data_IF_310177145604
#
_entry.id   IF_310177145604
#
_cell.length_a   1.000
_cell.length_b   1.000
_cell.length_c   1.000
_cell.angle_alpha   90.00
_cell.angle_beta   90.00
_cell.angle_gamma   90.00
#
_symmetry.space_group_name_H-M   'P 1'
#
loop_
_entity.id
_entity.type
_entity.pdbx_description
1 polymer ?
#
# COMPACT_ATOMS: atom_id res chain seq x y z
N UNK A 1 -46.04 -27.91 -12.06
CA UNK A 1 -45.23 -27.85 -12.28
C UNK A 1 -44.29 -27.14 -11.12
N UNK A 2 -43.54 -28.48 -10.67
CA UNK A 2 -42.32 -28.44 -9.10
C UNK A 2 -41.05 -27.39 -9.98
N UNK A 3 -40.87 -26.41 -9.51
CA UNK A 3 -39.61 -25.73 -9.30
C UNK A 3 -38.57 -26.96 -8.49
N UNK A 4 -37.51 -27.18 -9.76
CA UNK A 4 -36.73 -27.74 -9.41
C UNK A 4 -35.34 -26.83 -8.46
N UNK A 5 -35.38 -27.28 -7.47
CA UNK A 5 -33.96 -26.02 -6.67
C UNK A 5 -33.15 -26.75 -6.98
N UNK A 6 -32.10 -26.00 -7.54
CA UNK A 6 -30.51 -26.49 -7.40
C UNK A 6 -29.80 -26.17 -6.00
N UNK A 7 -28.89 -27.11 -5.99
CA UNK A 7 -28.18 -26.38 -4.59
C UNK A 7 -26.58 -26.79 -4.85
N UNK A 8 -26.09 -24.92 -4.70
CA UNK A 8 -24.53 -25.35 -4.90
C UNK A 8 -24.19 -25.40 -3.46
N UNK A 9 -23.12 -26.33 -2.77
CA UNK A 9 -22.78 -26.59 -2.47
C UNK A 9 -21.23 -26.05 -2.56
N UNK A 10 -21.02 -25.05 -2.00
CA UNK A 10 -19.20 -24.12 -1.69
C UNK A 10 -18.70 -25.28 -0.86
N UNK A 11 -18.18 -26.14 -1.59
CA UNK A 11 -17.22 -26.90 -0.47
C UNK A 11 -16.09 -26.16 -0.62
N UNK A 12 -15.84 -25.48 0.84
CA UNK A 12 -13.92 -24.69 0.92
C UNK A 12 -13.37 -25.88 0.72
N UNK A 13 -12.88 -26.05 -0.58
CA UNK A 13 -11.69 -26.85 -0.30
C UNK A 13 -10.28 -27.14 0.07
N UNK A 14 -10.33 -26.87 1.40
CA UNK A 14 -9.51 -26.73 2.29
C UNK A 14 -8.43 -27.85 2.38
N UNK A 15 -7.72 -28.63 0.90
CA UNK A 15 -7.02 -29.73 0.71
C UNK A 15 -5.98 -28.80 -0.19
N UNK A 16 -5.52 -27.60 0.07
CA UNK A 16 -4.26 -27.01 -0.12
C UNK A 16 -2.98 -26.84 0.69
N UNK A 17 -2.53 -28.32 0.69
CA UNK A 17 -1.42 -28.97 1.41
C UNK A 17 -0.48 -27.88 1.46
N UNK A 18 -0.61 -26.68 0.78
CA UNK A 18 0.37 -25.81 1.12
C UNK A 18 -0.18 -24.76 2.37
N UNK A 19 -0.03 -25.21 3.60
CA UNK A 19 -0.39 -24.11 4.50
C UNK A 19 0.88 -23.07 4.88
N UNK A 20 -0.19 -22.09 4.18
CA UNK A 20 1.40 -20.34 4.47
C UNK A 20 1.79 -20.41 5.06
N UNK A 21 3.44 -21.21 4.89
CA UNK A 21 4.27 -21.52 5.90
C UNK A 21 4.63 -19.86 6.26
N UNK A 22 4.37 -18.71 5.45
CA UNK A 22 4.66 -17.15 6.07
C UNK A 22 3.27 -16.69 6.87
N UNK A 23 4.52 -16.09 8.59
CA UNK A 23 3.98 -15.81 8.89
C UNK A 23 3.16 -14.41 8.91
N UNK A 24 1.93 -13.70 8.81
CA UNK A 24 1.57 -12.49 9.27
C UNK A 24 2.46 -12.14 11.06
N UNK A 25 2.42 -10.99 10.61
CA UNK A 25 2.77 -10.44 12.15
C UNK A 25 1.51 -10.22 13.11
N UNK A 26 1.78 -10.63 14.40
CA UNK A 26 0.41 -10.98 15.39
C UNK A 26 -0.03 -10.00 16.35
N UNK A 27 0.99 -8.26 15.96
CA UNK A 27 0.30 -7.10 16.58
C UNK A 27 1.47 -7.02 17.78
N UNK A 28 2.42 -7.91 17.89
CA UNK A 28 3.46 -7.97 19.07
C UNK A 28 4.61 -7.40 18.95
N UNK A 29 5.53 -6.16 19.35
CA UNK A 29 6.57 -6.00 19.07
C UNK A 29 7.30 -6.66 20.10
N UNK A 30 8.65 -7.21 19.25
CA UNK A 30 9.56 -8.05 20.46
C UNK A 30 10.34 -6.99 20.60
N UNK A 31 10.99 -6.86 21.89
CA UNK A 31 12.05 -5.67 22.17
C UNK A 31 13.14 -6.34 22.89
N UNK A 32 14.25 -6.63 22.16
CA UNK A 32 15.56 -7.09 22.31
C UNK A 32 16.51 -6.59 21.76
N UNK A 33 17.62 -6.84 21.96
CA UNK A 33 18.95 -6.64 20.81
C UNK A 33 19.28 -7.64 19.63
N UNK A 34 18.14 -8.16 19.18
CA UNK A 34 19.10 -8.92 18.24
C UNK A 34 19.21 -8.37 17.39
N UNK A 35 18.31 -7.37 16.80
CA UNK A 35 19.32 -6.16 15.89
C UNK A 35 19.27 -4.82 15.68
N UNK A 36 20.64 -4.90 17.40
CA UNK A 36 21.25 -3.21 17.12
C UNK A 36 21.87 -2.65 15.88
N UNK A 37 21.21 -1.24 16.35
CA UNK A 37 21.02 -0.80 17.36
C UNK A 37 19.36 -0.43 17.56
N UNK A 38 18.42 -1.43 17.33
CA UNK A 38 17.01 -1.07 16.99
C UNK A 38 16.58 -2.12 18.00
N UNK A 39 16.15 -1.38 18.79
CA UNK A 39 15.53 -2.16 20.33
C UNK A 39 14.43 -2.94 20.34
N UNK A 40 13.29 -2.44 19.48
CA UNK A 40 12.27 -3.15 18.87
C UNK A 40 11.95 -3.72 17.19
N UNK A 41 11.37 -4.52 17.43
CA UNK A 41 11.28 -4.79 15.98
C UNK A 41 10.05 -6.17 16.02
N UNK A 42 9.30 -6.10 14.86
CA UNK A 42 8.28 -6.73 14.03
C UNK A 42 8.81 -7.65 12.80
N UNK A 43 8.20 -8.67 12.45
CA UNK A 43 8.48 -9.85 11.50
C UNK A 43 7.17 -9.94 10.47
N UNK A 44 7.14 -9.66 9.49
CA UNK A 44 5.98 -9.52 8.82
C UNK A 44 6.25 -10.41 7.49
N UNK A 45 5.67 -11.48 7.53
CA UNK A 45 6.05 -12.66 6.43
C UNK A 45 7.59 -12.37 5.95
N UNK A 46 8.28 -12.63 6.97
CA UNK A 46 9.57 -12.51 6.21
C UNK A 46 10.46 -11.53 6.55
N UNK A 47 9.64 -9.88 6.25
CA UNK A 47 10.45 -8.90 6.15
C UNK A 47 10.60 -8.27 7.66
N UNK A 48 11.50 -8.25 7.86
CA UNK A 48 11.98 -7.70 9.56
C UNK A 48 11.52 -6.40 9.38
N UNK A 49 11.38 -5.62 10.56
CA UNK A 49 11.21 -4.27 10.70
C UNK A 49 11.63 -3.51 11.86
N UNK A 50 12.79 -3.06 12.02
CA UNK A 50 13.54 -2.49 13.37
C UNK A 50 13.44 -1.08 13.46
N UNK A 51 12.33 -1.03 14.80
CA UNK A 51 12.81 0.27 15.26
C UNK A 51 14.00 0.85 16.31
N UNK A 52 14.20 2.14 15.78
CA UNK A 52 15.38 2.51 16.87
C UNK A 52 14.79 3.23 17.96
N UNK A 53 15.55 3.36 19.39
CA UNK A 53 15.00 3.53 20.49
C UNK A 53 14.35 4.71 20.57
N UNK A 54 14.36 5.43 20.06
CA UNK A 54 13.67 6.76 19.91
C UNK A 54 11.99 6.69 19.08
N UNK A 55 12.24 6.07 18.17
CA UNK A 55 10.50 5.83 17.75
C UNK A 55 9.72 5.19 18.38
N UNK A 56 8.61 6.18 18.39
CA UNK A 56 7.46 5.40 19.33
C UNK A 56 7.06 3.56 18.78
N UNK A 57 6.62 3.10 19.89
CA UNK A 57 6.16 1.54 19.78
C UNK A 57 5.24 1.84 18.98
N UNK A 58 4.19 2.62 18.49
CA UNK A 58 2.89 2.96 18.31
C UNK A 58 3.25 2.94 16.50
N UNK A 59 4.08 3.80 16.38
CA UNK A 59 4.76 3.95 14.82
C UNK A 59 5.47 2.96 14.15
N UNK A 60 5.94 1.98 14.89
CA UNK A 60 6.67 0.91 14.24
C UNK A 60 5.32 0.02 14.15
N UNK A 61 4.63 -0.20 15.34
CA UNK A 61 3.19 -1.12 14.69
C UNK A 61 2.87 -0.65 13.70
N UNK A 62 2.39 0.62 13.40
CA UNK A 62 2.02 1.13 12.13
C UNK A 62 2.93 0.57 10.80
N UNK A 63 3.78 0.85 10.67
CA UNK A 63 5.03 0.27 9.63
C UNK A 63 4.73 -1.29 9.63
N UNK A 64 4.48 -2.13 10.74
CA UNK A 64 4.49 -3.26 10.60
C UNK A 64 2.69 -4.03 10.01
N UNK A 65 1.75 -2.89 10.55
CA UNK A 65 0.51 -3.42 9.86
C UNK A 65 0.45 -3.13 8.42
N UNK A 66 0.40 -1.92 7.94
CA UNK A 66 1.25 -1.79 7.01
C UNK A 66 1.66 -2.43 5.91
N UNK A 67 2.82 -3.15 6.40
CA UNK A 67 3.16 -4.04 5.38
C UNK A 67 2.69 -5.67 5.34
N UNK A 68 1.72 -5.84 6.65
CA UNK A 68 1.16 -7.12 7.07
C UNK A 68 0.13 -6.83 5.43
N UNK A 69 -0.34 -5.62 5.69
CA UNK A 69 -1.80 -5.51 4.60
C UNK A 69 -1.16 -5.51 3.07
N UNK A 70 0.27 -5.31 2.53
CA UNK A 70 0.52 -5.30 1.87
C UNK A 70 1.28 -6.73 1.23
N UNK A 71 1.46 -7.49 2.17
CA UNK A 71 2.01 -9.03 2.40
C UNK A 71 1.31 -9.68 2.47
N UNK A 72 -0.19 -9.32 2.19
CA UNK A 72 -1.12 -10.43 2.89
C UNK A 72 -1.72 -10.91 1.36
N UNK A 73 -2.57 -12.10 1.39
CA UNK A 73 -3.14 -12.79 0.24
C UNK A 73 -4.53 -12.22 -0.50
N UNK A 74 -4.51 -11.93 -1.77
CA UNK A 74 -6.32 -12.42 -1.77
C UNK A 74 -6.47 -12.81 -2.61
N UNK A 75 -7.75 -12.73 -3.81
CA UNK A 75 -7.95 -13.43 -4.52
C UNK A 75 -7.41 -13.35 -5.80
N UNK A 76 -6.23 -12.28 -6.17
CA UNK A 76 -5.49 -11.97 -7.34
C UNK A 76 -3.84 -12.64 -7.25
N UNK A 77 -4.02 -12.98 -5.64
CA UNK A 77 -2.86 -13.35 -5.43
C UNK A 77 -2.28 -15.06 -6.13
N UNK A 78 -1.06 -14.63 -7.12
CA UNK A 78 -0.08 -15.80 -7.47
C UNK A 78 0.88 -16.17 -6.39
N UNK A 79 0.15 -17.41 -5.74
CA UNK A 79 1.07 -17.76 -5.06
C UNK A 79 2.66 -18.25 -5.40
N UNK A 80 3.06 -18.36 -6.34
CA UNK A 80 4.12 -18.88 -6.79
C UNK A 80 5.11 -17.71 -6.60
N UNK A 81 4.55 -16.57 -7.31
CA UNK A 81 5.20 -15.42 -7.52
C UNK A 81 5.49 -14.69 -5.40
N UNK A 82 4.74 -14.34 -5.10
CA UNK A 82 4.32 -14.43 -3.89
C UNK A 82 5.45 -14.95 -2.61
N UNK A 83 5.17 -16.45 -3.13
CA UNK A 83 5.89 -17.44 -2.08
C UNK A 83 7.48 -17.19 -2.55
N UNK A 84 8.13 -16.65 -4.51
CA UNK A 84 9.06 -16.59 -4.32
C UNK A 84 9.75 -15.40 -3.62
N UNK A 85 8.76 -13.84 -3.37
CA UNK A 85 9.23 -13.17 -2.80
C UNK A 85 9.63 -12.89 -1.35
N UNK A 86 8.33 -13.85 -0.86
CA UNK A 86 8.54 -14.16 1.21
C UNK A 86 9.78 -15.09 1.03
N UNK A 87 9.85 -15.91 0.31
CA UNK A 87 11.33 -16.81 0.80
C UNK A 87 12.67 -15.85 0.45
N UNK A 88 12.65 -14.93 -0.59
CA UNK A 88 13.85 -14.01 -0.70
C UNK A 88 14.34 -12.86 0.37
N UNK A 89 12.83 -12.46 0.91
CA UNK A 89 13.09 -11.69 2.01
C UNK A 89 13.80 -12.05 3.08
N UNK A 90 13.59 -13.63 3.40
CA UNK A 90 14.16 -14.85 4.26
C UNK A 90 15.99 -14.92 3.72
N UNK A 91 16.48 -14.80 2.61
CA UNK A 91 17.53 -15.16 1.50
C UNK A 91 18.69 -14.25 2.00
N UNK A 92 18.00 -12.63 1.37
CA UNK A 92 18.86 -11.60 1.23
C UNK A 92 18.64 -11.00 3.26
N UNK A 93 17.67 -11.39 3.86
CA UNK A 93 17.64 -10.65 5.23
C UNK A 93 17.23 -9.55 5.01
N UNK A 94 15.83 -9.53 4.10
CA UNK A 94 14.97 -7.86 4.07
C UNK A 94 14.78 -7.44 5.21
N UNK A 95 15.45 -6.16 5.61
CA UNK A 95 15.30 -5.34 6.85
C UNK A 95 14.69 -4.18 6.62
N UNK A 96 13.50 -3.25 6.93
CA UNK A 96 12.75 -2.34 6.77
C UNK A 96 13.71 -1.38 8.51
N UNK A 97 14.47 -0.26 8.33
CA UNK A 97 14.78 0.37 9.13
C UNK A 97 13.73 1.99 9.58
N UNK A 98 13.76 1.78 10.34
CA UNK A 98 12.79 2.84 11.49
C UNK A 98 13.00 3.73 12.14
N UNK A 99 12.60 5.09 12.48
CA UNK A 99 14.03 5.96 13.06
C UNK A 99 12.73 7.24 13.61
N UNK A 100 13.15 7.88 14.49
CA UNK A 100 12.45 9.14 14.93
C UNK A 100 13.47 10.23 15.06
N UNK A 101 13.46 11.08 13.94
CA UNK A 101 13.62 12.35 13.96
C UNK A 101 13.39 13.19 12.73
N UNK A 102 13.46 14.58 12.89
CA UNK A 102 13.51 15.45 11.96
C UNK A 102 14.25 14.94 10.54
N UNK A 103 12.86 15.21 9.54
CA UNK A 103 13.13 14.78 8.20
C UNK A 103 14.21 15.63 7.80
N UNK A 104 14.65 16.94 8.63
CA UNK A 104 15.75 17.30 8.35
C UNK A 104 16.87 17.24 8.53
N UNK A 105 16.93 16.67 9.84
CA UNK A 105 18.22 15.55 9.88
C UNK A 105 18.69 14.31 9.99
N UNK A 106 18.12 13.85 8.60
CA UNK A 106 18.66 12.59 8.22
C UNK A 106 20.12 12.91 8.32
N UNK A 107 20.80 12.43 9.41
CA UNK A 107 21.88 13.07 8.89
C UNK A 107 22.85 11.66 9.33
N UNK A 108 23.07 11.39 7.75
CA UNK A 108 24.13 10.77 7.73
C UNK A 108 25.21 10.12 8.38
N UNK A 109 26.04 11.00 9.71
CA UNK A 109 26.40 10.86 10.66
C UNK A 109 25.68 9.74 11.82
N UNK A 110 24.37 9.92 11.70
CA UNK A 110 23.84 8.43 12.26
C UNK A 110 24.53 6.97 11.39
N UNK A 111 24.67 7.35 10.18
CA UNK A 111 25.58 6.15 10.07
C UNK A 111 27.23 5.82 10.57
N UNK A 112 27.62 6.01 11.43
CA UNK A 112 28.79 6.57 12.30
C UNK A 112 28.90 5.49 13.15
N UNK A 113 29.86 4.98 13.78
CA UNK A 113 29.93 4.30 15.28
C UNK A 113 29.30 4.84 16.26
N UNK A 114 28.52 5.69 16.14
CA UNK A 114 27.78 5.89 17.47
C UNK A 114 26.67 4.88 17.46
N UNK A 115 26.11 4.40 17.69
CA UNK A 115 25.24 3.05 17.48
C UNK A 115 25.99 1.75 17.24
N UNK A 116 26.48 0.63 18.71
CA UNK A 116 26.73 0.01 18.51
C UNK A 116 25.65 -1.58 17.45
N UNK A 117 26.50 -1.77 17.03
CA UNK A 117 25.91 -2.72 16.04
C UNK A 117 25.27 -2.28 14.72
N UNK A 118 25.57 -0.91 14.22
CA UNK A 118 25.19 -0.59 13.19
C UNK A 118 25.76 -1.18 12.02
N UNK A 119 27.05 -1.24 11.67
CA UNK A 119 27.46 -1.61 10.50
C UNK A 119 26.96 -3.36 10.73
N UNK A 120 26.33 -3.87 11.44
CA UNK A 120 25.91 -5.17 11.27
C UNK A 120 24.80 -5.63 10.83
N UNK A 121 23.65 -4.41 11.05
CA UNK A 121 22.81 -4.14 10.01
C UNK A 121 23.06 -4.15 8.15
N UNK A 122 23.63 -2.56 8.35
CA UNK A 122 24.17 -2.78 6.90
C UNK A 122 25.09 -3.09 5.89
N UNK A 123 25.90 -4.59 6.99
CA UNK A 123 26.85 -4.93 5.93
C UNK A 123 26.29 -6.16 5.60
N UNK A 124 25.19 -6.88 6.39
CA UNK A 124 24.46 -8.31 6.47
C UNK A 124 23.06 -8.55 6.20
N UNK A 125 22.38 -7.00 5.76
CA UNK A 125 21.15 -7.23 5.66
C UNK A 125 20.52 -6.33 4.43
N UNK A 126 19.88 -6.78 3.55
CA UNK A 126 19.09 -5.85 2.67
C UNK A 126 18.46 -4.56 3.26
N UNK A 127 19.17 -3.53 3.25
CA UNK A 127 18.69 -2.27 3.92
C UNK A 127 18.47 -1.44 2.44
N UNK A 128 17.66 -0.50 2.41
CA UNK A 128 17.23 1.14 1.62
C UNK A 128 17.26 1.77 2.42
N UNK A 129 16.05 2.25 2.87
CA UNK A 129 15.88 3.71 3.16
C UNK A 129 15.20 3.93 4.70
N UNK A 130 15.29 4.58 5.52
CA UNK A 130 14.49 4.88 7.06
C UNK A 130 12.99 5.42 6.48
N UNK A 131 12.46 4.75 7.37
CA UNK A 131 11.06 5.60 7.63
C UNK A 131 10.85 5.89 8.78
N UNK A 132 11.06 7.50 8.28
CA UNK A 132 10.83 8.39 9.81
C UNK A 132 9.37 8.80 10.60
N UNK A 133 9.68 8.53 12.23
CA UNK A 133 8.45 8.97 12.49
C UNK A 133 8.72 10.83 12.57
N UNK A 134 7.93 11.36 11.95
CA UNK A 134 7.70 12.75 11.85
C UNK A 134 7.31 13.50 13.87
N UNK A 135 7.91 14.30 14.37
CA UNK A 135 8.48 14.45 15.35
C UNK A 135 8.09 16.41 15.19
N UNK A 136 7.67 17.30 16.42
CA UNK A 136 7.38 18.51 16.23
C UNK A 136 8.66 18.96 15.95
N UNK A 137 9.83 18.67 16.05
CA UNK A 137 10.84 19.02 14.77
C UNK A 137 10.50 18.90 13.81
N UNK A 138 9.74 18.51 13.11
CA UNK A 138 10.10 17.88 11.58
C UNK A 138 9.63 19.25 10.79
N UNK A 139 9.90 19.05 9.66
CA UNK A 139 9.00 20.28 9.25
C UNK A 139 7.26 20.09 8.70
N UNK A 140 6.76 21.34 8.71
CA UNK A 140 5.21 21.24 8.89
C UNK A 140 4.37 20.40 8.23
N UNK A 141 5.38 20.45 6.71
CA UNK A 141 4.67 19.40 5.59
C UNK A 141 4.48 18.06 6.25
N UNK A 142 5.52 17.83 6.84
CA UNK A 142 5.99 16.22 7.43
C UNK A 142 5.09 15.71 8.49
N UNK A 143 4.67 16.70 9.03
CA UNK A 143 3.63 16.66 9.87
C UNK A 143 2.09 16.38 10.05
N UNK A 144 1.63 16.13 8.71
CA UNK A 144 0.59 15.67 8.31
C UNK A 144 0.15 14.17 8.73
N UNK A 145 -1.13 13.37 8.51
CA UNK A 145 -1.41 12.26 8.73
C UNK A 145 -1.19 11.76 7.07
N UNK A 146 -1.34 12.34 6.12
CA UNK A 146 -1.06 11.95 4.79
C UNK A 146 0.31 11.67 4.89
N UNK A 147 1.17 12.73 4.79
CA UNK A 147 2.70 12.71 5.21
C UNK A 147 3.21 11.53 5.46
N UNK A 148 2.84 11.33 6.64
CA UNK A 148 3.42 9.90 7.56
C UNK A 148 2.66 8.80 6.81
N UNK A 149 1.87 8.87 6.15
CA UNK A 149 1.44 7.68 5.57
C UNK A 149 1.99 7.37 4.07
N UNK A 150 2.84 8.40 3.75
CA UNK A 150 3.15 8.51 2.28
C UNK A 150 4.76 7.72 2.94
N UNK A 151 4.78 8.74 3.82
CA UNK A 151 6.59 8.17 4.40
C UNK A 151 6.76 6.74 4.28
N UNK A 152 5.38 5.72 4.98
CA UNK A 152 5.52 4.77 5.54
C UNK A 152 5.63 3.93 4.58
N UNK A 153 4.44 3.98 3.58
CA UNK A 153 4.24 3.35 2.00
C UNK A 153 5.52 3.49 0.92
N UNK A 154 5.95 4.76 0.95
CA UNK A 154 7.12 4.96 -0.06
C UNK A 154 8.05 3.60 0.79
N UNK A 155 8.89 4.27 1.54
CA UNK A 155 9.90 3.19 1.92
C UNK A 155 10.12 2.05 2.16
N UNK A 156 8.68 1.12 2.53
CA UNK A 156 8.13 -0.08 2.27
C UNK A 156 8.21 -0.54 1.18
N UNK A 157 7.66 0.13 0.27
CA UNK A 157 7.86 -0.22 -1.04
C UNK A 157 9.36 -0.24 -1.52
N UNK A 158 9.86 0.91 -1.48
CA UNK A 158 11.68 0.25 -1.42
C UNK A 158 12.33 -0.49 -1.27
N UNK A 159 11.63 -0.85 0.17
CA UNK A 159 12.59 -2.20 0.66
C UNK A 159 12.14 -3.66 0.10
N UNK A 160 10.73 -3.61 -0.55
CA UNK A 160 9.95 -4.57 -0.95
C UNK A 160 10.54 -4.64 -2.13
N UNK A 161 10.42 -3.59 -2.95
CA UNK A 161 10.58 -3.39 -4.71
C UNK A 161 12.81 -4.00 -4.75
N UNK A 162 13.63 -3.18 -3.84
CA UNK A 162 14.45 -4.42 -3.80
C UNK A 162 14.58 -5.52 -3.85
N UNK A 163 14.16 -6.28 -3.07
CA UNK A 163 13.39 -7.81 -3.55
C UNK A 163 13.11 -8.00 -4.67
N UNK A 164 11.93 -7.40 -4.84
CA UNK A 164 11.30 -7.50 -6.59
C UNK A 164 12.90 -7.96 -7.32
N UNK A 165 13.83 -6.80 -7.72
CA UNK A 165 15.23 -6.81 -8.83
C UNK A 165 15.08 -8.04 -8.41
N UNK A 166 15.54 -8.60 -7.04
CA UNK A 166 16.02 -9.98 -6.79
C UNK A 166 15.20 -11.45 -7.24
N UNK A 167 14.18 -11.05 -7.14
CA UNK A 167 12.98 -12.50 -7.59
C UNK A 167 12.48 -12.14 -8.41
N UNK A 168 12.44 -11.03 -10.08
CA UNK A 168 11.81 -11.12 -10.79
C UNK A 168 12.68 -10.04 -12.16
N UNK A 169 12.96 -11.43 -13.20
CA UNK A 169 14.05 -10.83 -14.21
C UNK A 169 13.51 -9.85 -14.94
N UNK A 170 11.63 -9.31 -14.59
CA UNK A 170 11.03 -8.18 -14.80
C UNK A 170 11.00 -6.67 -14.39
N UNK A 171 11.93 -7.16 -13.18
CA UNK A 171 12.50 -5.89 -12.18
C UNK A 171 13.98 -6.01 -11.93
N UNK A 172 14.58 -6.06 -12.92
CA UNK A 172 16.22 -5.52 -12.48
C UNK A 172 16.02 -4.04 -12.74
N UNK A 173 16.98 -3.60 -12.18
CA UNK A 173 16.75 -2.51 -11.61
C UNK A 173 18.02 -1.81 -12.77
N UNK A 174 19.12 -2.37 -13.20
CA UNK A 174 20.48 -1.97 -13.67
C UNK A 174 20.00 -3.09 -15.39
N UNK A 175 19.27 -3.45 -15.74
CA UNK A 175 19.37 -4.49 -16.51
C UNK A 175 18.13 -3.35 -17.53
N UNK A 176 18.84 -2.76 -18.18
CA UNK A 176 18.07 -2.12 -19.40
C UNK A 176 16.87 -2.31 -20.02
N UNK A 177 17.05 -4.15 -20.45
CA UNK A 177 15.70 -4.61 -20.82
C UNK A 177 14.83 -5.11 -19.83
N UNK A 178 15.07 -4.98 -18.72
CA UNK A 178 13.96 -5.48 -17.77
C UNK A 178 12.61 -4.59 -18.06
N UNK A 179 11.81 -5.17 -18.32
CA UNK A 179 10.05 -4.55 -17.74
C UNK A 179 9.89 -2.85 -17.15
N UNK A 180 10.61 -3.03 -16.24
CA UNK A 180 10.53 -1.81 -15.10
C UNK A 180 11.59 -0.74 -15.84
N UNK A 181 12.44 -1.09 -16.25
CA UNK A 181 14.07 -0.08 -17.24
C UNK A 181 12.90 0.76 -18.53
N UNK A 182 11.95 -0.65 -19.20
CA UNK A 182 11.67 -0.13 -20.17
C UNK A 182 10.22 0.75 -20.18
N UNK A 183 9.49 0.51 -19.09
CA UNK A 183 8.03 1.17 -18.68
C UNK A 183 9.16 2.69 -18.01
N UNK A 184 10.00 2.98 -16.93
CA UNK A 184 10.58 4.14 -16.96
C UNK A 184 11.11 4.71 -17.70
N UNK A 185 12.28 4.32 -18.40
CA UNK A 185 12.43 4.79 -19.51
C UNK A 185 10.78 5.62 -20.81
N UNK A 186 9.82 4.86 -21.14
CA UNK A 186 8.26 5.51 -21.18
C UNK A 186 7.82 6.88 -20.78
N UNK A 187 7.83 6.65 -18.83
CA UNK A 187 7.77 7.40 -18.37
C UNK A 187 8.16 9.32 -18.89
N UNK A 188 9.74 8.99 -18.69
CA UNK A 188 11.09 9.50 -18.83
C UNK A 188 10.90 10.35 -20.22
N UNK A 189 10.54 9.71 -21.35
CA UNK A 189 10.60 9.85 -22.66
C UNK A 189 8.87 10.93 -22.93
N UNK A 190 7.99 10.50 -22.24
CA UNK A 190 6.90 11.08 -22.02
C UNK A 190 6.35 12.65 -21.37
N UNK A 191 8.02 12.60 -20.29
CA UNK A 191 7.51 13.95 -19.52
C UNK A 191 6.61 13.85 -17.94
N UNK A 192 6.56 12.44 -17.87
CA UNK A 192 5.93 11.92 -16.90
C UNK A 192 6.91 11.58 -15.63
N UNK A 193 7.77 11.69 -16.14
CA UNK A 193 8.94 11.45 -15.24
C UNK A 193 10.05 11.85 -15.36
N UNK A 194 10.41 13.01 -14.14
CA UNK A 194 11.58 13.49 -13.61
C UNK A 194 12.09 13.34 -12.81
N UNK A 195 13.46 12.26 -13.02
CA UNK A 195 14.58 11.24 -12.29
C UNK A 195 15.54 12.28 -11.65
N UNK A 196 15.58 13.71 -12.69
CA UNK A 196 16.57 14.61 -11.50
C UNK A 196 16.51 14.35 -10.41
N UNK A 197 17.51 14.26 -9.59
CA UNK A 197 18.12 14.48 -7.92
C UNK A 197 18.49 12.79 -7.83
N UNK A 198 17.34 11.97 -8.38
CA UNK A 198 17.48 10.47 -7.94
C UNK A 198 18.76 9.19 -8.64
N UNK A 199 19.87 10.16 -8.94
CA UNK A 199 21.06 9.94 -10.02
C UNK A 199 21.13 7.90 -8.77
N UNK A 200 21.26 7.01 -9.80
CA UNK A 200 21.36 5.80 -8.73
C UNK A 200 20.38 5.38 -7.95
N UNK A 201 18.67 5.64 -7.87
CA UNK A 201 17.92 4.93 -7.18
C UNK A 201 16.65 5.54 -7.90
N UNK A 202 16.69 6.13 -9.43
CA UNK A 202 15.73 6.63 -10.53
C UNK A 202 14.92 5.45 -10.34
N UNK A 203 15.22 3.72 -10.57
CA UNK A 203 14.50 2.86 -10.68
C UNK A 203 13.40 2.71 -9.77
N UNK A 204 13.90 2.99 -8.23
CA UNK A 204 13.39 2.46 -6.97
C UNK A 204 12.32 3.51 -7.27
N UNK A 205 12.69 4.60 -7.30
CA UNK A 205 11.52 6.19 -6.92
C UNK A 205 10.38 6.07 -8.40
N UNK A 206 10.52 5.53 -9.69
CA UNK A 206 9.93 5.13 -10.14
C UNK A 206 9.13 3.78 -10.22
N UNK A 207 9.74 3.12 -9.47
CA UNK A 207 8.66 1.88 -8.89
C UNK A 207 7.72 2.21 -7.57
N UNK A 208 8.36 2.88 -7.07
CA UNK A 208 7.33 3.67 -5.93
C UNK A 208 5.78 3.92 -6.39
N UNK A 209 6.43 5.51 -6.77
CA UNK A 209 5.11 6.00 -8.38
C UNK A 209 4.63 5.47 -8.94
N UNK A 210 4.52 4.35 -10.15
CA UNK A 210 3.83 3.39 -10.45
C UNK A 210 2.99 2.60 -9.70
N UNK A 211 3.70 2.35 -8.51
CA UNK A 211 2.71 1.65 -7.61
C UNK A 211 1.59 2.39 -6.81
N UNK A 212 1.99 3.11 -6.10
CA UNK A 212 1.23 4.24 -5.74
C UNK A 212 -0.15 4.57 -6.50
N UNK A 213 0.97 4.88 -7.64
CA UNK A 213 -0.19 5.68 -9.01
C UNK A 213 -1.26 4.09 -9.22
N UNK A 214 -0.70 3.32 -9.56
CA UNK A 214 -1.95 1.66 -9.40
C UNK A 214 -2.20 1.38 -8.14
N UNK A 215 -2.36 1.71 -7.35
CA UNK A 215 -3.63 1.88 -6.52
C UNK A 215 -4.12 2.36 -6.15
N UNK A 216 -4.30 3.88 -6.51
CA UNK A 216 -4.97 4.71 -6.92
C UNK A 216 -4.72 5.64 -5.21
N UNK A 217 -3.71 5.84 -4.74
CA UNK A 217 -3.24 6.28 -3.27
C UNK A 217 -2.56 7.56 -3.62
N UNK A 218 -1.74 8.13 -5.18
CA UNK A 218 -0.84 9.03 -5.06
C UNK A 218 -1.61 10.41 -5.37
N UNK A 219 -2.89 10.50 -5.73
CA UNK A 219 -3.47 12.04 -5.33
C UNK A 219 -3.83 12.02 -3.89
N UNK A 220 -4.11 10.84 -3.13
CA UNK A 220 -4.20 11.30 -1.65
C UNK A 220 -3.17 11.13 -0.66
N UNK A 221 -1.95 10.57 -1.07
CA UNK A 221 -1.43 10.86 0.27
C UNK A 221 0.16 11.74 -0.41
N UNK A 222 0.59 11.89 -1.96
CA UNK A 222 1.42 12.54 -2.21
C UNK A 222 0.78 13.26 -3.73
N UNK A 223 0.24 14.56 -4.02
CA UNK A 223 -0.19 14.97 -4.97
C UNK A 223 0.17 15.71 -5.64
N UNK A 224 1.37 16.60 -4.65
CA UNK A 224 2.23 17.93 -4.89
C UNK A 224 3.44 16.83 -5.20
N UNK A 225 3.92 16.07 -6.26
CA UNK A 225 5.13 15.27 -6.29
C UNK A 225 5.35 16.04 -7.60
N UNK A 226 4.68 16.50 -8.58
CA UNK A 226 5.38 17.34 -9.84
C UNK A 226 6.42 17.83 -9.51
N UNK A 227 7.73 17.91 -10.31
CA UNK A 227 7.72 17.36 -11.62
C UNK A 227 8.34 15.96 -11.56
N UNK A 228 8.95 15.53 -10.64
CA UNK A 228 9.13 14.18 -10.42
C UNK A 228 8.03 12.88 -11.18
N UNK A 229 6.90 13.14 -11.06
CA UNK A 229 6.07 12.04 -11.08
C UNK A 229 4.59 13.09 -10.90
N UNK A 230 3.98 12.54 -12.54
CA UNK A 230 2.80 13.58 -12.59
C UNK A 230 0.85 12.56 -13.07
N UNK A 231 1.40 11.69 -13.14
CA UNK A 231 0.51 10.92 -13.47
C UNK A 231 -0.21 10.69 -11.73
N UNK A 232 -1.81 10.68 -11.67
CA UNK A 232 -2.65 10.83 -10.92
C UNK A 232 -3.31 9.62 -10.37
N UNK A 233 -3.69 8.63 -11.30
CA UNK A 233 -4.39 7.72 -11.14
C UNK A 233 -3.94 6.56 -11.61
N UNK A 234 -4.58 4.79 -11.52
CA UNK A 234 -4.49 4.00 -12.41
C UNK A 234 -4.89 4.05 -13.85
N UNK A 235 -6.04 4.51 -14.62
CA UNK A 235 -6.68 4.81 -15.43
C UNK A 235 -6.32 5.90 -16.19
N UNK A 236 -5.25 6.71 -15.50
CA UNK A 236 -4.47 7.54 -16.00
C UNK A 236 -3.14 6.79 -16.67
N UNK A 237 -2.35 6.23 -15.66
CA UNK A 237 -1.51 5.15 -16.38
C UNK A 237 -2.09 4.42 -17.09
N UNK A 238 -2.96 3.81 -17.02
CA UNK A 238 -3.12 2.77 -18.08
C UNK A 238 -3.17 3.42 -19.44
N UNK A 239 -4.08 4.94 -19.63
CA UNK A 239 -3.93 5.29 -20.92
C UNK A 239 -2.56 6.01 -21.32
N UNK A 240 -1.78 5.97 -20.44
CA UNK A 240 -0.74 7.29 -20.80
C UNK A 240 0.61 6.76 -21.08
N UNK A 241 0.94 5.32 -19.72
CA UNK A 241 1.82 4.71 -20.07
C UNK A 241 1.36 2.87 -19.64
N UNK A 242 1.11 2.98 -20.66
CA UNK A 242 1.10 1.00 -21.03
C UNK A 242 1.81 0.18 -20.54
N UNK A 243 3.55 0.85 -20.58
CA UNK A 243 4.19 -0.25 -20.32
C UNK A 243 4.37 -0.34 -18.42
N UNK A 244 4.02 0.74 -18.03
CA UNK A 244 4.06 0.95 -16.35
C UNK A 244 2.79 -0.05 -15.99
N UNK A 245 1.52 0.65 -16.68
CA UNK A 245 0.47 -0.31 -15.98
C UNK A 245 0.52 -1.90 -15.96
N UNK A 246 1.30 -2.29 -17.29
CA UNK A 246 1.02 -3.67 -17.58
C UNK A 246 2.07 -4.11 -16.75
N UNK A 247 3.29 -3.89 -16.49
CA UNK A 247 4.07 -4.56 -15.64
C UNK A 247 3.66 -4.22 -13.82
N UNK A 248 2.88 -3.01 -13.81
CA UNK A 248 1.76 -3.13 -12.37
C UNK A 248 0.63 -4.43 -12.29
N UNK A 249 0.09 -4.30 -13.58
CA UNK A 249 -1.35 -5.47 -13.69
C UNK A 249 -0.49 -6.95 -13.22
N UNK A 250 0.68 -7.15 -14.20
CA UNK A 250 1.21 -8.48 -14.09
C UNK A 250 1.61 -9.21 -13.32
N UNK A 251 2.51 -8.19 -12.60
CA UNK A 251 3.24 -8.82 -11.15
C UNK A 251 2.84 -7.70 -9.49
N UNK A 252 2.65 -6.71 -9.86
CA UNK A 252 2.08 -6.12 -8.51
C UNK A 252 1.09 -6.62 -7.73
N UNK A 253 0.23 -6.72 -8.70
CA UNK A 253 -1.34 -7.12 -8.32
C UNK A 253 -1.56 -8.97 -7.98
N UNK A 254 -0.64 -9.47 -8.43
CA UNK A 254 -0.24 -10.75 -8.30
C UNK A 254 0.69 -11.10 -6.83
N UNK A 255 1.28 -10.24 -6.29
CA UNK A 255 1.77 -10.22 -5.23
C UNK A 255 1.93 -9.21 -3.69
N UNK A 256 1.70 -8.25 -4.50
CA UNK A 256 1.45 -6.77 -3.02
C UNK A 256 -0.64 -7.09 -3.08
N UNK A 257 -0.86 -6.43 -1.93
CA UNK A 257 -2.24 -6.20 -1.79
C UNK A 257 -2.36 -4.70 -1.35
N UNK A 258 -2.74 -3.75 -2.16
CA UNK A 258 -3.18 -2.47 -1.97
C UNK A 258 -3.70 -2.67 -0.59
N UNK A 259 -3.03 -1.54 0.58
CA UNK A 259 -3.01 -1.46 1.88
C UNK A 259 -4.69 -0.78 1.94
N UNK A 260 -5.28 -0.20 0.97
CA UNK A 260 -6.85 0.45 0.72
C UNK A 260 -6.61 2.44 1.96
N UNK A 261 -7.50 2.95 0.68
CA UNK A 261 -7.49 4.47 1.78
C UNK A 261 -8.27 4.42 2.98
N UNK A 262 -9.51 3.13 2.88
CA UNK A 262 -9.69 3.60 4.43
C UNK A 262 -9.11 2.95 5.81
N UNK A 263 -8.42 1.72 5.22
CA UNK A 263 -7.29 1.42 6.21
C UNK A 263 -6.38 2.04 6.64
N UNK A 264 -5.79 3.09 5.75
CA UNK A 264 -4.45 3.78 5.81
C UNK A 264 -5.36 5.39 6.70
N UNK A 265 -6.27 5.55 6.25
CA UNK A 265 -6.96 6.65 6.95
C UNK A 265 -7.85 6.33 8.49
N UNK A 266 -7.93 4.83 9.21
CA UNK A 266 -8.14 4.76 10.30
C UNK A 266 -6.75 4.59 10.76
N UNK A 267 -5.62 4.80 10.96
CA UNK A 267 -4.44 4.96 11.11
C UNK A 267 -4.48 6.19 12.20
N UNK A 268 -3.62 5.86 13.05
CA UNK A 268 -3.42 7.33 14.48
C UNK A 268 -1.83 7.04 14.68
N UNK A 269 -1.06 8.33 14.87
CA UNK A 269 0.01 8.83 14.69
C UNK A 269 0.21 9.50 16.20
N UNK A 270 0.05 9.20 17.23
CA UNK A 270 0.46 9.89 18.40
C UNK A 270 1.73 10.71 18.10
N UNK A 271 2.62 11.13 17.41
CA UNK A 271 4.11 11.98 17.72
C UNK A 271 3.47 12.92 16.70
N UNK A 272 2.48 13.27 16.07
CA UNK A 272 1.56 14.46 15.05
C UNK A 272 1.15 15.47 16.26
N UNK A 273 1.26 16.56 15.68
CA UNK A 273 0.64 17.49 16.53
C UNK A 273 -0.69 16.74 16.52
N UNK A 274 -1.71 16.59 17.45
CA UNK A 274 -3.09 16.98 17.42
C UNK A 274 -3.77 17.73 16.46
N UNK A 275 -3.88 17.65 15.49
CA UNK A 275 -4.77 19.15 14.37
C UNK A 275 -6.24 19.41 15.63
N UNK A 276 -5.89 20.74 16.48
CA UNK A 276 -6.77 21.35 17.30
C UNK A 276 -8.00 20.89 16.56
N UNK A 277 -8.94 19.87 16.96
CA UNK A 277 -10.22 19.84 15.97
C UNK A 277 -10.64 21.02 15.91
N UNK A 278 -10.65 21.68 15.04
CA UNK A 278 -12.02 22.31 14.14
C UNK A 278 -12.89 21.38 14.23
N UNK A 279 -14.17 21.94 14.99
CA UNK A 279 -15.32 20.71 14.75
C UNK A 279 -15.99 20.01 13.56
N UNK A 280 -15.76 19.58 12.94
CA UNK A 280 -16.20 19.10 11.48
C UNK A 280 -16.90 17.45 12.61
N UNK A 281 -18.14 17.73 12.81
CA UNK A 281 -18.97 16.76 12.63
C UNK A 281 -18.83 16.27 10.84
N UNK A 282 -18.34 15.03 11.03
CA UNK A 282 -18.99 14.56 9.61
C UNK A 282 -20.57 14.23 9.60
N UNK A 283 -21.34 15.50 9.46
CA UNK A 283 -22.75 15.16 9.37
C UNK A 283 -22.63 14.48 7.88
N UNK A 284 -22.71 13.40 8.65
CA UNK A 284 -23.04 11.64 7.42
C UNK A 284 -24.55 12.05 6.78
N UNK A 285 -24.66 12.85 5.86
CA UNK A 285 -25.66 12.66 5.37
C UNK A 285 -26.06 11.50 4.63
N UNK A 286 -27.47 10.98 5.14
CA UNK A 286 -27.74 9.64 4.77
C UNK A 286 -28.43 10.06 3.93
N UNK A 287 -27.88 9.45 3.04
CA UNK A 287 -28.83 9.52 1.48
C UNK A 287 -30.00 7.80 1.46
N UNK A 288 -30.83 8.56 1.42
CA UNK A 288 -31.93 7.35 1.61
C UNK A 288 -32.53 7.28 -0.10
N UNK A 289 -32.73 6.49 -0.51
CA UNK A 289 -32.92 5.72 -1.97
C UNK A 289 -34.20 5.16 -1.54
N UNK A 290 -35.43 5.99 -2.17
CA UNK A 290 -36.75 4.94 -2.17
C UNK A 290 -36.61 3.99 -3.64
N UNK A 291 -36.74 2.53 -3.46
CA UNK A 291 -36.69 2.12 -4.49
C UNK A 291 -38.44 1.54 -4.15
N UNK A 292 -39.11 1.23 -5.80
CA UNK A 292 -40.22 0.39 -5.32
C UNK A 292 -40.37 -0.56 -6.56
N UNK A 293 -41.71 -1.61 -6.57
CA UNK A 293 -41.55 -2.17 -7.71
C UNK A 293 -42.67 -2.08 -8.60
N UNK A 294 -42.17 -2.02 -9.97
CA UNK A 294 -43.17 -1.86 -10.96
C UNK A 294 -43.41 -3.02 -11.84
N UNK A 295 -44.61 -2.98 -12.99
CA UNK A 295 -43.94 -3.84 -13.98
C UNK A 295 -43.68 -3.19 -14.87
N UNK A 296 -42.78 -4.57 -15.90
CA UNK A 296 -41.56 -4.18 -16.53
C UNK A 296 -42.62 -3.45 -18.19
N UNK A 297 -42.02 -2.05 -18.40
CA UNK A 297 -42.36 -1.24 -19.50
C UNK A 297 -41.81 -1.92 -20.31
N UNK A 298 -40.73 -3.41 -20.43
CA UNK A 298 -40.07 -3.46 -21.85
C UNK A 298 -40.17 -5.02 -21.83
N UNK A 299 -41.16 -5.70 -21.26
CA UNK A 299 -41.38 -7.11 -20.96
C UNK A 299 -42.31 -7.27 -19.89
N UNK A 300 -42.40 -8.69 -19.62
CA UNK A 300 -43.41 -9.51 -18.72
C UNK A 300 -42.54 -9.52 -17.04
N UNK A 301 -43.29 -9.72 -15.78
CA UNK A 301 -42.32 -9.49 -14.69
C UNK A 301 -42.15 -7.59 -14.01
N UNK A 302 -42.06 -8.06 -12.90
CA UNK A 302 -41.62 -6.70 -12.16
C UNK A 302 -40.32 -6.07 -12.36
N UNK A 303 -39.90 -5.35 -12.06
CA UNK A 303 -38.85 -4.70 -11.98
C UNK A 303 -38.45 -3.69 -11.09
N UNK A 304 -37.46 -3.12 -10.61
CA UNK A 304 -37.27 -2.07 -9.65
C UNK A 304 -37.49 -0.50 -10.36
N UNK A 305 -37.75 0.33 -9.51
CA UNK A 305 -38.17 1.88 -9.85
C UNK A 305 -37.44 2.30 -8.58
N UNK A 306 -36.49 3.40 -8.96
CA UNK A 306 -36.00 4.16 -8.06
C UNK A 306 -35.94 5.61 -9.06
N UNK A 307 -36.58 6.33 -7.69
CA UNK A 307 -36.86 7.96 -8.59
C UNK A 307 -37.75 8.27 -10.11
N UNK A 308 -38.87 7.15 -9.95
CA UNK A 308 -39.69 6.86 -11.34
C UNK A 308 -39.29 6.44 -12.59
N UNK A 309 -37.71 5.90 -12.28
CA UNK A 309 -36.83 5.18 -13.45
C UNK A 309 -36.83 3.84 -12.88
N UNK A 310 -37.39 3.09 -14.30
CA UNK A 310 -37.24 1.22 -14.51
C UNK A 310 -35.82 0.64 -14.53
N UNK A 311 -34.95 0.38 -13.73
CA UNK A 311 -33.96 -0.29 -13.83
C UNK A 311 -32.65 0.91 -14.05
N UNK A 312 -32.76 2.13 -13.47
CA UNK A 312 -32.06 3.21 -12.76
C UNK A 312 -30.50 2.48 -12.77
N UNK A 313 -29.35 2.88 -13.27
CA UNK A 313 -28.04 2.54 -12.74
C UNK A 313 -27.75 4.06 -11.65
N UNK A 314 -27.41 3.53 -10.34
CA UNK A 314 -27.18 4.48 -9.56
C UNK A 314 -25.52 4.68 -9.19
N UNK A 315 -25.21 5.80 -9.42
CA UNK A 315 -23.68 6.02 -8.83
C UNK A 315 -23.66 6.22 -7.53
N UNK A 316 -22.68 5.54 -6.48
CA UNK A 316 -22.45 5.70 -5.36
C UNK A 316 -21.27 6.09 -4.81
N UNK A 317 -21.07 6.94 -3.88
CA UNK A 317 -20.00 7.62 -3.77
C UNK A 317 -19.18 7.21 -2.25
N UNK A 318 -18.10 6.85 -2.28
CA UNK A 318 -17.21 6.32 -1.21
C UNK A 318 -17.19 6.89 -0.02
N UNK A 319 -17.71 6.63 0.97
CA UNK A 319 -17.83 7.17 2.50
C UNK A 319 -19.17 7.42 2.50
N UNK A 320 -20.14 7.54 2.09
CA UNK A 320 -21.38 7.92 1.87
C UNK A 320 -22.05 6.29 2.79
N UNK A 321 -23.23 6.72 3.60
CA UNK A 321 -24.23 5.75 3.67
C UNK A 321 -25.45 5.83 3.00
N UNK A 322 -25.83 5.01 2.29
CA UNK A 322 -27.08 5.02 2.02
C UNK A 322 -28.15 3.67 2.47
N UNK A 323 -29.29 4.36 2.15
CA UNK A 323 -30.41 3.65 2.43
C UNK A 323 -31.33 3.23 1.86
N UNK A 324 -31.88 2.02 1.34
CA UNK A 324 -32.72 1.73 0.47
C UNK A 324 -34.42 1.47 1.67
N UNK A 325 -34.93 2.15 1.02
CA UNK A 325 -36.12 1.95 1.57
C UNK A 325 -37.38 1.58 0.67
N UNK A 326 -37.88 0.31 0.80
CA UNK A 326 -38.95 -0.53 0.21
C UNK A 326 -40.09 -0.30 0.77
N UNK A 327 -41.01 0.45 0.12
CA UNK A 327 -42.47 0.25 0.85
C UNK A 327 -42.68 -1.45 1.17
N UNK A 328 -42.96 -1.59 2.10
CA UNK A 328 -44.26 -3.33 2.12
C UNK A 328 -45.36 -2.92 1.97
N UNK A 329 -45.69 -4.14 1.05
CA UNK A 329 -46.92 -4.38 0.33
C UNK A 329 -48.10 -4.67 1.56
#
# INVERSE_FOLDING_TARGET
STAEGFTITVTNDTSDDNADTFVAWDGALVKDDTYKPYDKHATSYNLIIGGLPDVTDGFVTNVANIANKMLAQNDATNSVNRNLLLNNFTQYNAFQRVGSTSMSSYDPALNNDNYDGWDNINDNYAVVDFIWEATSNSPTDKQTKASQINEIVEHLLHTITLIFDKSFTSWGYEDASSDLVLAMNEAIAGGYYDPTGNDGVRAQEFAYWMILTGWDLKSLYAPDAAPEWTILTAAEMETTLPLAHKLFTDTVNGVLVNPTQAYLDGLTFSSLPTASAAPTTPTSMAVTIAVSVAANNAGSGNVYVIEGTQKKAITLEVGKTYTFTHPTG
#
